data_IF_218056490286
#
_entry.id   IF_218056490286
#
_cell.length_a   1.000
_cell.length_b   1.000
_cell.length_c   1.000
_cell.angle_alpha   90.00
_cell.angle_beta   90.00
_cell.angle_gamma   90.00
#
_symmetry.space_group_name_H-M   'P 1'
#
loop_
_entity.id
_entity.type
_entity.pdbx_description
1 polymer ?
#
# COMPACT_ATOMS: atom_id res chain seq x y z
N UNK A 1 24.31 62.32 24.01
CA UNK A 1 24.67 62.09 22.42
C UNK A 1 24.86 60.81 21.93
N UNK A 2 24.48 60.13 21.89
CA UNK A 2 23.98 59.51 20.85
C UNK A 2 24.17 57.74 20.91
N UNK A 3 22.88 57.20 21.55
CA UNK A 3 22.46 56.40 19.81
C UNK A 3 23.06 55.46 19.40
N UNK A 4 22.53 54.17 19.26
CA UNK A 4 22.39 52.83 18.41
C UNK A 4 23.08 52.13 17.99
N UNK A 5 23.19 50.68 18.50
CA UNK A 5 22.79 49.98 17.43
C UNK A 5 22.76 48.51 17.85
N UNK A 6 21.22 47.93 18.43
CA UNK A 6 20.92 46.78 17.75
C UNK A 6 20.89 46.24 16.51
N UNK A 7 21.36 45.43 16.37
CA UNK A 7 20.96 44.67 14.78
C UNK A 7 21.67 42.69 15.19
N UNK A 8 20.54 42.34 15.90
CA UNK A 8 19.77 41.40 14.80
C UNK A 8 20.59 40.07 14.56
N UNK A 9 20.35 39.01 14.65
CA UNK A 9 20.24 37.66 14.54
C UNK A 9 19.22 37.17 14.37
N UNK A 10 18.54 37.55 13.11
CA UNK A 10 16.97 36.58 13.06
C UNK A 10 17.52 35.41 12.31
N UNK A 11 17.26 34.30 13.72
CA UNK A 11 17.63 32.94 13.35
C UNK A 11 16.64 32.60 11.89
N UNK A 12 16.87 32.30 10.71
CA UNK A 12 16.09 31.67 9.56
C UNK A 12 15.74 30.45 9.90
N UNK A 13 14.32 30.62 10.39
CA UNK A 13 13.67 29.64 10.67
C UNK A 13 12.66 29.60 9.24
N UNK A 14 13.08 28.49 8.25
CA UNK A 14 12.69 27.36 7.51
C UNK A 14 11.06 26.99 7.48
N UNK A 15 10.01 28.40 7.06
CA UNK A 15 8.86 27.86 6.75
C UNK A 15 8.57 27.00 5.59
N UNK A 16 8.43 25.46 6.18
CA UNK A 16 7.69 24.49 5.76
C UNK A 16 6.16 25.48 5.52
N UNK A 17 6.22 25.66 3.82
CA UNK A 17 4.94 26.19 3.33
C UNK A 17 3.77 24.86 3.45
N UNK A 18 3.32 24.95 4.37
CA UNK A 18 1.89 23.94 4.70
C UNK A 18 1.01 24.94 3.65
N UNK A 19 0.56 23.59 2.49
CA UNK A 19 -0.12 24.05 1.71
C UNK A 19 -1.41 24.20 1.99
N UNK A 20 -2.20 25.31 2.16
CA UNK A 20 -3.25 25.58 2.59
C UNK A 20 -4.38 24.66 1.51
N UNK A 21 -4.81 24.00 1.77
CA UNK A 21 -6.22 23.24 0.81
C UNK A 21 -7.14 23.16 1.31
N UNK A 22 -8.02 24.49 0.33
CA UNK A 22 -9.49 25.12 0.16
C UNK A 22 -10.42 24.18 0.96
N UNK A 23 -11.12 24.47 2.01
CA UNK A 23 -12.45 23.52 2.78
C UNK A 23 -13.34 22.65 1.80
N UNK A 24 -13.64 23.33 0.83
CA UNK A 24 -14.92 23.02 -0.06
C UNK A 24 -14.43 22.35 -1.34
N UNK A 25 -13.59 21.98 -1.57
CA UNK A 25 -13.40 20.57 -3.07
C UNK A 25 -13.35 19.49 -2.20
N UNK A 26 -14.61 18.51 -2.93
CA UNK A 26 -14.21 16.96 -2.78
C UNK A 26 -12.70 16.54 -2.98
N UNK A 27 -12.21 15.93 -1.95
CA UNK A 27 -11.01 15.73 -2.26
C UNK A 27 -10.54 14.36 -3.17
N UNK A 28 -9.77 14.13 -4.27
CA UNK A 28 -9.72 13.82 -4.65
C UNK A 28 -8.47 13.39 -4.93
N UNK A 29 -8.35 11.90 -5.22
CA UNK A 29 -7.10 11.32 -4.91
C UNK A 29 -6.84 10.30 -6.42
N UNK A 30 -5.95 10.57 -7.10
CA UNK A 30 -5.67 9.14 -8.22
C UNK A 30 -4.84 8.25 -7.90
N UNK A 31 -5.23 7.00 -7.67
CA UNK A 31 -4.70 5.58 -7.43
C UNK A 31 -3.84 5.12 -8.70
N UNK A 32 -2.45 4.92 -8.56
CA UNK A 32 -2.03 4.49 -9.74
C UNK A 32 -2.05 3.07 -9.65
N UNK A 33 -3.06 2.46 -10.18
CA UNK A 33 -3.56 0.98 -10.20
C UNK A 33 -4.51 0.19 -11.51
N UNK A 34 -3.58 -0.81 -11.88
CA UNK A 34 -4.58 -1.79 -12.78
C UNK A 34 -5.59 -2.58 -11.97
N UNK A 35 -5.24 -2.92 -10.38
CA UNK A 35 -6.14 -4.07 -10.04
C UNK A 35 -7.59 -3.18 -9.96
N UNK A 36 -8.49 -4.07 -9.82
CA UNK A 36 -9.26 -3.35 -9.06
C UNK A 36 -9.88 -4.06 -8.16
N UNK A 37 -9.58 -4.77 -7.53
CA UNK A 37 -9.48 -5.11 -5.97
C UNK A 37 -9.24 -4.07 -5.70
N UNK A 38 -7.40 -3.60 -5.99
CA UNK A 38 -6.95 -2.42 -4.95
C UNK A 38 -7.85 -1.60 -4.90
N UNK A 39 -8.06 -1.30 -5.67
CA UNK A 39 -9.37 0.30 -5.99
C UNK A 39 -10.25 0.22 -5.29
N UNK A 40 -11.05 -0.88 -4.93
CA UNK A 40 -12.64 -1.11 -4.55
C UNK A 40 -11.80 -0.95 -3.09
N UNK A 41 -10.66 -1.73 -2.66
CA UNK A 41 -10.34 -1.19 -0.99
C UNK A 41 -10.08 -0.22 -0.59
N UNK A 42 -9.53 0.62 -1.28
CA UNK A 42 -8.93 1.85 -1.16
C UNK A 42 -10.26 3.44 -1.52
N UNK A 43 -11.51 2.58 -2.18
CA UNK A 43 -12.43 3.70 -2.49
C UNK A 43 -13.04 3.62 -1.39
N UNK A 44 -13.56 2.26 -1.10
CA UNK A 44 -14.55 2.01 0.19
C UNK A 44 -14.26 2.56 1.46
N UNK A 45 -12.92 2.67 1.61
CA UNK A 45 -12.55 3.00 2.83
C UNK A 45 -12.16 4.51 3.42
N UNK A 46 -12.06 5.30 2.16
CA UNK A 46 -11.78 6.93 1.87
C UNK A 46 -13.12 7.36 1.60
N UNK A 47 -14.25 6.40 1.73
CA UNK A 47 -15.59 7.59 1.29
C UNK A 47 -16.03 8.02 2.73
N UNK A 48 -15.67 7.08 4.04
CA UNK A 48 -16.23 7.77 5.21
C UNK A 48 -15.34 9.02 5.57
N UNK A 49 -14.43 9.07 4.87
CA UNK A 49 -13.20 10.83 4.79
C UNK A 49 -13.62 12.00 4.23
N UNK A 50 -14.57 11.58 3.22
CA UNK A 50 -15.13 12.21 1.95
C UNK A 50 -14.44 12.87 1.09
N UNK A 51 -13.71 11.21 0.94
CA UNK A 51 -12.38 11.66 -0.42
C UNK A 51 -12.59 10.71 -1.22
N UNK A 52 -12.61 11.27 -2.50
CA UNK A 52 -12.47 9.90 -3.74
C UNK A 52 -11.69 9.49 -4.20
N UNK A 53 -11.41 8.43 -4.19
CA UNK A 53 -10.40 7.45 -4.63
C UNK A 53 -10.90 7.28 -6.24
N UNK A 54 -9.80 7.81 -7.25
CA UNK A 54 -10.34 7.13 -8.55
C UNK A 54 -8.75 6.23 -9.22
N UNK A 55 -8.97 5.74 -9.97
CA UNK A 55 -8.00 5.38 -10.95
C UNK A 55 -7.50 6.26 -11.53
N UNK A 56 -6.27 6.57 -12.26
CA UNK A 56 -5.91 7.47 -12.90
C UNK A 56 -6.35 7.62 -14.23
N UNK A 57 -6.87 8.27 -15.48
CA UNK A 57 -7.65 8.27 -16.49
C UNK A 57 -6.53 7.65 -17.28
N UNK A 58 -7.13 6.56 -17.76
CA UNK A 58 -5.87 6.15 -19.39
C UNK A 58 -4.98 5.34 -18.78
N UNK A 59 -4.82 5.03 -17.17
CA UNK A 59 -3.72 4.08 -16.62
C UNK A 59 -2.93 2.84 -17.19
N UNK A 60 -3.72 1.92 -18.28
CA UNK A 60 -3.49 1.04 -18.93
C UNK A 60 -2.38 1.95 -20.19
N UNK A 61 -2.79 2.78 -20.52
CA UNK A 61 -2.07 3.35 -21.37
C UNK A 61 -0.57 4.49 -21.39
N UNK A 62 -0.14 4.42 -20.02
CA UNK A 62 0.76 4.73 -19.42
C UNK A 62 2.12 3.63 -19.71
N UNK A 63 3.15 3.88 -20.02
CA UNK A 63 4.63 3.36 -19.45
C UNK A 63 4.51 2.22 -18.22
N UNK A 64 4.56 1.19 -18.49
CA UNK A 64 4.87 0.02 -17.09
C UNK A 64 6.43 1.05 -16.44
N UNK A 65 6.41 1.34 -15.19
CA UNK A 65 6.97 1.52 -14.06
C UNK A 65 7.60 0.17 -13.73
N UNK A 66 9.09 -0.29 -14.08
CA UNK A 66 9.74 -1.30 -13.24
C UNK A 66 9.57 -1.12 -11.76
N UNK A 67 8.93 -1.96 -11.47
CA UNK A 67 9.43 -2.21 -9.67
C UNK A 67 10.74 -3.16 -9.66
N UNK A 68 11.73 -2.37 -9.59
CA UNK A 68 13.47 -3.52 -9.50
C UNK A 68 14.01 -2.72 -7.94
N UNK A 69 13.45 -2.05 -7.11
CA UNK A 69 13.41 -1.08 -5.61
C UNK A 69 13.61 -2.87 -4.65
N UNK A 70 14.30 -2.88 -4.16
CA UNK A 70 15.02 -3.91 -2.60
C UNK A 70 13.71 -3.49 -2.24
N UNK A 71 13.05 -2.71 -1.88
CA UNK A 71 12.12 -2.56 -0.68
C UNK A 71 10.39 -1.80 -0.87
N UNK A 72 9.65 -2.64 -0.68
CA UNK A 72 8.21 -2.32 -0.73
C UNK A 72 7.80 -0.28 -1.06
N UNK A 73 8.28 0.03 -0.18
CA UNK A 73 9.02 1.37 -0.16
C UNK A 73 9.50 2.28 -1.14
N UNK A 74 10.84 1.51 -1.93
CA UNK A 74 11.02 2.00 -2.73
C UNK A 74 10.46 1.92 -4.43
N UNK A 75 9.93 0.67 -4.40
CA UNK A 75 8.62 0.35 -5.32
C UNK A 75 7.46 1.79 -5.61
N UNK A 76 7.25 1.84 -4.47
CA UNK A 76 6.09 2.36 -4.11
C UNK A 76 5.97 3.57 -4.67
N UNK A 77 7.31 4.35 -4.14
CA UNK A 77 7.62 5.74 -4.10
C UNK A 77 7.90 5.92 -5.77
N UNK A 78 8.72 4.99 -6.45
CA UNK A 78 9.10 4.88 -8.17
C UNK A 78 7.78 5.16 -8.62
N UNK A 79 6.75 4.06 -8.32
CA UNK A 79 5.67 4.25 -8.95
C UNK A 79 4.63 5.90 -9.05
N UNK A 80 4.64 6.07 -7.73
CA UNK A 80 4.19 7.06 -7.24
C UNK A 80 4.69 8.26 -8.16
N UNK A 81 6.03 8.41 -8.29
CA UNK A 81 6.32 9.84 -8.41
C UNK A 81 6.63 9.76 -10.61
N UNK A 82 6.79 8.76 -10.67
CA UNK A 82 6.22 8.41 -12.07
C UNK A 82 5.51 8.91 -12.62
N UNK A 83 4.38 8.36 -11.97
CA UNK A 83 2.73 8.44 -12.86
C UNK A 83 2.25 9.52 -11.73
N UNK A 84 3.13 10.44 -10.70
CA UNK A 84 2.25 11.87 -10.90
C UNK A 84 2.61 12.81 -11.58
N UNK A 85 3.86 12.48 -12.61
CA UNK A 85 4.24 13.37 -13.71
C UNK A 85 2.84 13.07 -15.39
N UNK A 86 1.98 12.35 -15.37
CA UNK A 86 0.96 12.34 -16.17
C UNK A 86 0.01 13.09 -16.03
N UNK A 87 -0.15 13.68 -14.89
CA UNK A 87 -1.01 14.37 -14.46
C UNK A 87 -0.79 15.33 -13.17
N UNK A 88 -0.17 16.53 -13.78
CA UNK A 88 -0.03 17.55 -13.23
C UNK A 88 -1.01 18.34 -12.00
N UNK A 89 -0.21 18.31 -11.06
CA UNK A 89 -0.92 19.08 -9.78
C UNK A 89 -2.11 18.32 -9.43
N UNK A 90 -2.44 17.15 -9.54
CA UNK A 90 -3.07 15.92 -9.02
C UNK A 90 -2.16 15.29 -7.61
N UNK A 91 -2.97 14.91 -6.74
CA UNK A 91 -2.24 13.90 -5.84
C UNK A 91 -2.24 12.68 -6.41
N UNK A 92 -1.66 11.53 -6.70
CA UNK A 92 -1.84 10.28 -7.12
C UNK A 92 -0.95 9.83 -5.71
N UNK A 93 -1.44 8.26 -5.75
CA UNK A 93 -1.10 7.45 -4.81
C UNK A 93 -1.27 5.89 -5.68
N UNK A 94 0.42 5.62 -5.06
CA UNK A 94 0.65 3.83 -5.46
C UNK A 94 1.26 3.54 -4.30
N UNK A 95 0.94 2.37 -4.15
CA UNK A 95 0.78 0.93 -3.14
C UNK A 95 1.92 -0.14 -4.29
N UNK A 96 3.00 -0.30 -3.04
CA UNK A 96 3.55 -1.62 -3.27
C UNK A 96 3.32 -2.32 -1.91
N UNK A 97 3.07 -3.74 -2.55
CA UNK A 97 2.67 -4.42 -0.78
C UNK A 97 3.06 -6.28 -1.26
N UNK A 98 3.43 -6.70 -0.42
CA UNK A 98 3.37 -8.24 -0.53
C UNK A 98 3.23 -8.75 1.03
N UNK A 99 3.74 -10.59 0.79
CA UNK A 99 4.16 -11.91 1.70
C UNK A 99 5.33 -11.62 2.17
N UNK A 100 5.65 -11.29 3.77
CA UNK A 100 7.16 -11.86 4.41
C UNK A 100 6.62 -12.99 5.35
N UNK A 101 7.72 -14.10 5.14
CA UNK A 101 7.61 -15.24 5.87
C UNK A 101 8.67 -15.25 6.81
N UNK A 102 8.52 -15.35 7.68
CA UNK A 102 10.04 -15.27 8.80
C UNK A 102 10.64 -16.55 8.39
N UNK A 103 10.05 -18.17 8.51
CA UNK A 103 11.03 -18.92 7.95
C UNK A 103 11.70 -19.15 6.70
N UNK A 104 11.39 -18.70 5.60
CA UNK A 104 11.77 -18.44 4.55
C UNK A 104 12.65 -17.26 4.14
N UNK A 105 12.93 -16.01 5.60
CA UNK A 105 13.77 -15.66 5.55
C UNK A 105 13.67 -13.54 4.89
N UNK A 106 11.96 -13.67 4.94
CA UNK A 106 11.03 -12.39 4.62
C UNK A 106 10.49 -13.18 2.99
N UNK A 107 10.82 -14.02 2.18
CA UNK A 107 10.38 -14.30 1.02
C UNK A 107 9.07 -14.61 1.14
N UNK A 108 8.41 -14.01 -0.16
CA UNK A 108 8.47 -13.53 -1.07
C UNK A 108 8.81 -12.15 -1.22
N UNK A 109 8.19 -11.27 -0.04
CA UNK A 109 8.56 -10.09 -0.24
C UNK A 109 8.31 -9.50 -1.38
N UNK A 110 9.04 -8.32 -1.96
CA UNK A 110 8.64 -7.52 -2.96
C UNK A 110 8.40 -8.35 -4.17
N UNK A 111 9.14 -9.42 -4.31
CA UNK A 111 8.69 -10.89 -5.28
C UNK A 111 7.02 -11.08 -5.38
N UNK A 112 6.34 -10.78 -4.44
CA UNK A 112 5.07 -11.75 -4.13
C UNK A 112 4.24 -11.75 -5.29
N UNK A 113 4.17 -10.59 -6.13
CA UNK A 113 3.05 -10.80 -7.47
C UNK A 113 3.72 -11.97 -8.42
N UNK A 114 4.81 -12.14 -8.52
CA UNK A 114 5.76 -13.29 -9.21
C UNK A 114 6.97 -14.04 -8.95
N UNK A 115 6.47 -14.32 -7.12
CA UNK A 115 7.07 -15.60 -6.45
C UNK A 115 7.38 -16.96 -7.45
N UNK A 116 5.90 -17.23 -8.00
CA UNK A 116 6.39 -18.64 -8.53
C UNK A 116 6.74 -18.51 -10.20
N UNK A 117 6.37 -17.60 -10.77
CA UNK A 117 7.06 -17.20 -12.39
C UNK A 117 7.85 -16.30 -12.68
N UNK A 118 8.67 -15.77 -13.42
CA UNK A 118 9.17 -14.36 -13.44
C UNK A 118 8.73 -13.99 -14.78
N UNK A 119 7.58 -14.20 -15.65
CA UNK A 119 6.64 -13.76 -16.78
C UNK A 119 5.25 -13.44 -16.47
N UNK A 120 5.16 -13.01 -14.66
CA UNK A 120 4.14 -13.14 -14.51
C UNK A 120 2.38 -12.57 -15.78
N UNK A 121 2.95 -11.23 -16.24
CA UNK A 121 2.15 -10.77 -17.49
C UNK A 121 1.42 -11.69 -18.57
N UNK A 122 2.05 -12.96 -18.78
CA UNK A 122 1.56 -14.34 -19.39
C UNK A 122 0.49 -14.96 -18.75
N UNK A 123 0.22 -15.16 -17.53
CA UNK A 123 -1.01 -15.80 -17.05
C UNK A 123 -2.27 -14.79 -16.44
N UNK A 124 -3.09 -15.49 -16.48
CA UNK A 124 -4.46 -15.37 -15.59
C UNK A 124 -4.08 -14.91 -14.03
N UNK A 125 -4.73 -14.00 -13.80
CA UNK A 125 -4.60 -13.18 -12.16
C UNK A 125 -5.02 -14.73 -11.11
N UNK A 126 -5.34 -15.57 -11.69
CA UNK A 126 -6.01 -16.69 -10.68
C UNK A 126 -4.99 -17.73 -10.74
N UNK A 127 -4.72 -18.15 -11.82
CA UNK A 127 -3.10 -19.22 -12.60
C UNK A 127 -2.03 -18.40 -11.63
N UNK A 128 -1.65 -17.17 -11.82
CA UNK A 128 -0.47 -16.75 -10.65
C UNK A 128 -0.71 -17.02 -9.22
N UNK A 129 -1.76 -16.48 -8.64
CA UNK A 129 -1.75 -16.38 -7.38
C UNK A 129 -2.09 -18.39 -6.93
N UNK A 130 -2.53 -19.02 -6.90
CA UNK A 130 -2.75 -20.53 -7.35
C UNK A 130 -1.34 -21.27 -7.54
N UNK A 131 -0.39 -20.57 -8.34
CA UNK A 131 1.03 -20.76 -8.45
C UNK A 131 1.81 -20.48 -7.14
N UNK A 132 1.73 -18.99 -6.71
CA UNK A 132 2.20 -18.57 -5.50
C UNK A 132 2.03 -19.41 -4.99
N UNK A 133 0.63 -19.46 -4.45
CA UNK A 133 -0.10 -20.16 -3.24
C UNK A 133 0.59 -21.70 -2.80
N UNK A 134 1.29 -22.56 -4.19
CA UNK A 134 1.54 -23.65 -4.09
C UNK A 134 3.01 -23.61 -3.93
N UNK A 135 3.91 -22.57 -4.95
CA UNK A 135 4.98 -22.39 -4.19
C UNK A 135 5.38 -22.23 -2.48
N UNK A 136 4.82 -21.54 -1.82
CA UNK A 136 4.71 -21.41 -0.50
C UNK A 136 4.60 -22.46 0.21
N UNK A 137 3.15 -23.14 -0.22
CA UNK A 137 2.70 -24.71 0.54
C UNK A 137 4.27 -25.32 0.55
N UNK A 138 4.51 -25.54 -0.95
CA UNK A 138 5.92 -26.59 -1.01
C UNK A 138 7.11 -26.22 -0.30
N UNK A 139 7.53 -25.07 -0.20
CA UNK A 139 8.41 -24.63 0.60
C UNK A 139 8.31 -24.21 2.32
N UNK A 140 7.14 -24.13 2.33
CA UNK A 140 6.72 -25.04 4.12
C UNK A 140 6.55 -26.10 4.36
N UNK A 141 6.90 -26.88 3.78
CA UNK A 141 5.79 -28.37 3.62
C UNK A 141 6.71 -28.94 5.46
N UNK A 142 5.76 -29.67 5.97
CA UNK A 142 7.00 -29.84 7.05
C UNK A 142 7.07 -28.99 8.06
N UNK A 143 6.82 -28.18 7.79
CA UNK A 143 7.01 -27.09 9.05
C UNK A 143 5.74 -26.84 10.12
N UNK A 144 6.08 -27.09 10.96
CA UNK A 144 5.09 -26.81 12.28
C UNK A 144 4.36 -25.29 12.23
N UNK A 145 3.04 -25.15 12.79
CA UNK A 145 2.48 -23.83 12.88
C UNK A 145 2.80 -22.92 13.03
N UNK A 146 3.67 -23.13 14.27
CA UNK A 146 4.56 -21.78 15.62
C UNK A 146 5.53 -20.82 14.63
N UNK A 147 5.72 -21.84 13.79
CA UNK A 147 7.44 -21.45 12.60
C UNK A 147 6.91 -20.97 11.42
N UNK A 148 5.40 -20.93 11.07
CA UNK A 148 4.86 -20.52 9.81
C UNK A 148 4.64 -19.08 9.89
N UNK A 149 4.93 -18.23 11.02
CA UNK A 149 4.37 -16.73 10.43
C UNK A 149 4.89 -16.44 9.84
N UNK A 150 3.81 -14.97 9.50
CA UNK A 150 4.56 -14.25 8.35
C UNK A 150 3.79 -12.69 8.53
N UNK A 151 3.98 -11.90 7.46
CA UNK A 151 2.99 -10.85 7.96
C UNK A 151 3.02 -10.15 6.25
N UNK A 152 2.29 -9.47 6.04
CA UNK A 152 1.45 -9.43 5.03
C UNK A 152 2.29 -7.68 4.90
N UNK A 153 2.71 -6.81 4.13
CA UNK A 153 2.66 -5.51 4.38
C UNK A 153 2.55 -4.74 3.01
N UNK A 154 2.25 -3.16 3.46
CA UNK A 154 2.15 -2.10 2.22
C UNK A 154 2.26 -0.78 2.28
N UNK A 155 2.61 -0.82 1.69
CA UNK A 155 3.50 1.06 1.55
C UNK A 155 2.89 1.62 0.40
N UNK A 156 1.95 2.70 1.08
CA UNK A 156 1.67 3.72 0.22
C UNK A 156 2.46 4.66 -0.24
N UNK A 157 2.62 5.17 -1.00
CA UNK A 157 3.42 6.37 -1.29
C UNK A 157 2.89 7.59 -2.13
N UNK A 158 2.23 8.57 -1.79
CA UNK A 158 1.80 9.94 -1.63
C UNK A 158 2.92 10.95 -2.69
N UNK A 159 2.45 10.92 -4.27
CA UNK A 159 3.22 11.99 -4.95
C UNK A 159 2.31 12.96 -5.62
N UNK A 160 3.13 14.15 -6.27
CA UNK A 160 2.69 15.14 -6.79
C UNK A 160 3.99 15.68 -7.86
N UNK A 161 3.50 15.72 -9.03
CA UNK A 161 4.43 16.59 -10.23
C UNK A 161 6.18 16.19 -10.00
N UNK A 162 5.72 14.51 -10.15
CA UNK A 162 7.24 13.60 -9.93
C UNK A 162 7.85 13.64 -8.72
N UNK A 163 7.35 14.22 -7.31
CA UNK A 163 8.04 14.13 -5.89
C UNK A 163 7.17 13.34 -5.19
N UNK A 164 7.61 12.52 -4.56
CA UNK A 164 7.21 11.94 -3.10
C UNK A 164 7.14 12.68 -1.83
N UNK A 165 5.70 13.27 -1.44
CA UNK A 165 5.21 14.17 -0.07
C UNK A 165 5.30 13.24 0.99
N UNK A 166 4.89 12.10 1.40
CA UNK A 166 4.85 10.87 2.43
C UNK A 166 4.58 9.69 2.01
N UNK A 167 5.17 8.63 2.78
CA UNK A 167 4.74 6.88 2.90
C UNK A 167 4.27 6.27 3.90
N UNK A 168 3.78 5.78 3.81
CA UNK A 168 2.35 5.26 4.74
C UNK A 168 2.88 3.44 4.94
N UNK A 169 3.12 2.84 5.92
CA UNK A 169 3.68 1.83 6.06
C UNK A 169 2.36 1.31 6.99
N UNK A 170 1.36 0.00 6.41
CA UNK A 170 0.73 -0.77 6.91
C UNK A 170 1.36 -2.23 7.12
N UNK A 171 1.15 -3.02 8.15
CA UNK A 171 1.02 -4.14 8.64
C UNK A 171 0.19 -5.25 8.97
N UNK A 172 -0.14 -6.43 8.88
CA UNK A 172 -0.92 -7.31 9.33
C UNK A 172 -0.16 -8.60 9.91
N UNK A 173 0.11 -9.10 11.18
CA UNK A 173 0.72 -9.98 11.71
C UNK A 173 -0.35 -11.72 11.11
N UNK A 174 0.39 -12.67 11.18
CA UNK A 174 -0.22 -13.88 11.22
C UNK A 174 0.52 -15.15 10.95
N UNK A 175 -0.33 -15.98 10.32
CA UNK A 175 0.22 -17.69 10.22
C UNK A 175 0.12 -17.93 9.09
N UNK A 176 0.57 -18.72 7.75
CA UNK A 176 0.60 -19.13 6.54
C UNK A 176 0.30 -20.46 7.23
N UNK A 177 -1.53 -20.98 6.38
CA UNK A 177 -1.85 -22.27 6.84
C UNK A 177 -1.22 -23.16 5.90
N UNK A 178 -1.17 -24.41 5.78
CA UNK A 178 -0.79 -25.57 5.38
C UNK A 178 -2.14 -25.98 4.37
N UNK A 179 -3.30 -25.56 4.30
CA UNK A 179 -4.26 -25.91 3.03
C UNK A 179 -4.46 -24.00 3.04
N UNK A 180 -5.22 -23.85 1.56
CA UNK A 180 -6.16 -22.71 1.32
C UNK A 180 -7.82 -22.69 2.09
N UNK A 181 -7.80 -21.88 2.85
CA UNK A 181 -9.28 -21.58 3.31
C UNK A 181 -10.04 -20.37 3.27
N UNK A 182 -11.31 -19.93 2.76
CA UNK A 182 -12.01 -19.23 2.01
C UNK A 182 -11.77 -18.83 0.89
N UNK A 183 -12.72 -18.22 0.13
CA UNK A 183 -13.11 -17.63 -1.54
C UNK A 183 -13.07 -16.23 -1.91
N UNK A 184 -12.74 -15.58 -1.03
CA UNK A 184 -12.65 -13.86 -1.11
C UNK A 184 -11.44 -13.95 -1.56
N UNK A 185 -11.30 -12.44 -1.70
CA UNK A 185 -9.76 -11.39 -2.00
C UNK A 185 -8.50 -12.32 -3.18
N UNK A 186 -8.04 -11.96 -2.53
CA UNK A 186 -6.80 -12.23 -4.24
C UNK A 186 -5.19 -12.75 -3.60
N UNK A 187 -4.54 -13.10 -4.37
CA UNK A 187 -2.77 -13.77 -3.81
C UNK A 187 -3.54 -14.81 -2.80
N UNK A 188 -2.56 -14.37 -1.72
CA UNK A 188 -2.06 -15.29 -0.59
C UNK A 188 -2.87 -15.27 0.22
N UNK A 189 -4.49 -14.12 0.09
CA UNK A 189 -5.53 -14.09 1.07
C UNK A 189 -5.77 -15.69 1.68
N UNK A 190 -5.94 -16.32 1.13
CA UNK A 190 -6.49 -18.22 1.27
C UNK A 190 -5.27 -18.69 2.53
N UNK A 191 -4.34 -18.26 2.35
CA UNK A 191 -3.28 -19.06 3.33
C UNK A 191 -3.00 -18.00 4.38
N UNK A 192 -3.48 -17.03 4.45
CA UNK A 192 -2.96 -16.21 5.28
C UNK A 192 -4.13 -16.13 6.75
N UNK A 193 -3.97 -16.09 7.77
CA UNK A 193 -4.30 -16.45 9.17
C UNK A 193 -4.48 -15.27 9.88
N UNK A 194 -5.26 -15.24 10.33
CA UNK A 194 -4.92 -13.53 11.63
C UNK A 194 -5.72 -14.31 13.11
N UNK A 195 -4.63 -14.71 13.37
CA UNK A 195 -5.33 -15.40 15.22
C UNK A 195 -5.99 -14.84 15.49
N UNK A 196 -5.77 -12.87 16.13
CA UNK A 196 -6.55 -12.37 16.84
C UNK A 196 -8.29 -12.09 16.49
N UNK A 197 -8.93 -13.00 15.03
CA UNK A 197 -10.24 -12.52 14.55
C UNK A 197 -10.55 -13.99 14.09
N UNK A 198 -9.73 -15.25 14.21
CA UNK A 198 -9.20 -16.50 13.95
C UNK A 198 -9.87 -17.16 12.66
N UNK A 199 -9.75 -15.91 11.28
CA UNK A 199 -10.15 -16.11 9.99
C UNK A 199 -8.94 -16.06 9.19
N UNK A 200 -8.82 -16.68 7.95
CA UNK A 200 -7.96 -15.93 6.73
C UNK A 200 -8.71 -14.96 6.03
N UNK A 201 -7.92 -14.19 5.11
CA UNK A 201 -8.51 -12.49 4.72
C UNK A 201 -9.06 -13.27 3.66
N UNK A 202 -9.38 -14.42 2.91
CA UNK A 202 -10.02 -15.13 2.13
C UNK A 202 -11.60 -15.61 2.68
N UNK A 203 -11.51 -15.18 3.72
CA UNK A 203 -13.01 -15.20 4.86
C UNK A 203 -13.68 -14.19 5.49
N UNK A 204 -12.95 -13.07 4.98
CA UNK A 204 -13.39 -11.51 5.41
C UNK A 204 -13.99 -11.14 4.39
N UNK A 205 -15.17 -10.49 4.73
CA UNK A 205 -16.01 -9.06 3.99
C UNK A 205 -14.88 -8.07 3.76
N UNK A 206 -15.37 -7.17 2.77
CA UNK A 206 -15.03 -6.08 2.39
C UNK A 206 -14.75 -5.21 3.64
N UNK A 207 -15.29 -5.17 4.29
CA UNK A 207 -14.80 -3.84 5.80
C UNK A 207 -14.32 -4.95 6.94
N UNK A 208 -14.64 -5.99 7.34
CA UNK A 208 -13.57 -6.39 7.99
C UNK A 208 -12.08 -6.70 7.22
N UNK A 209 -11.90 -6.62 6.11
CA UNK A 209 -10.63 -6.90 5.45
C UNK A 209 -10.31 -5.55 5.83
N UNK A 210 -10.91 -4.18 5.59
CA UNK A 210 -10.60 -2.95 5.73
C UNK A 210 -9.99 -2.41 7.07
N UNK A 211 -10.40 -3.26 7.81
CA UNK A 211 -10.29 -2.95 9.38
C UNK A 211 -9.03 -4.00 9.55
N UNK A 212 -8.81 -5.02 9.03
CA UNK A 212 -7.35 -5.77 9.35
C UNK A 212 -6.34 -6.04 9.09
N UNK A 213 -6.55 -5.40 7.77
CA UNK A 213 -5.51 -5.57 6.65
C UNK A 213 -4.33 -5.18 6.91
N UNK A 214 -3.43 -5.30 6.02
CA UNK A 214 -2.15 -4.16 6.15
C UNK A 214 -2.55 -3.02 4.89
N UNK A 215 -2.99 -3.35 3.93
CA UNK A 215 -3.91 -1.43 3.52
C UNK A 215 -4.37 -1.14 3.96
N UNK A 216 -5.46 -1.89 4.49
CA UNK A 216 -6.41 -1.08 5.60
C UNK A 216 -5.99 0.25 6.65
N UNK A 217 -4.32 -0.89 7.05
CA UNK A 217 -3.98 0.26 8.32
C UNK A 217 -2.89 1.25 7.52
N UNK A 218 -1.94 1.27 6.42
CA UNK A 218 -1.59 1.85 5.28
C UNK A 218 -2.44 2.96 4.73
N UNK A 219 -3.60 2.46 4.36
CA UNK A 219 -5.00 3.78 4.39
C UNK A 219 -5.19 4.82 5.47
N UNK A 220 -5.32 3.87 6.26
CA UNK A 220 -5.62 4.68 7.53
C UNK A 220 -4.73 6.07 7.51
N UNK A 221 -3.60 5.47 7.90
CA UNK A 221 -2.83 6.73 8.08
C UNK A 221 -2.33 7.63 6.67
N UNK A 222 -2.56 7.34 5.87
CA UNK A 222 -2.93 8.20 4.91
C UNK A 222 -3.93 9.41 4.63
N UNK A 223 -4.96 8.78 5.33
CA UNK A 223 -6.22 9.49 5.38
C UNK A 223 -6.11 10.41 6.46
N UNK A 224 -5.66 9.78 7.22
CA UNK A 224 -4.98 10.63 8.54
C UNK A 224 -4.00 12.06 8.71
N UNK A 225 -3.50 11.46 7.41
CA UNK A 225 -2.16 12.90 6.85
C UNK A 225 -2.70 13.60 5.72
N UNK A 226 -3.77 13.72 5.05
CA UNK A 226 -4.86 14.59 4.67
C UNK A 226 -5.59 14.99 5.13
N UNK A 227 -6.39 14.42 6.72
CA UNK A 227 -7.40 15.08 7.07
C UNK A 227 -6.72 15.12 8.70
N UNK A 228 -5.52 16.51 8.88
CA UNK A 228 -6.06 16.44 10.22
C UNK A 228 -6.65 17.09 10.73
N UNK A 229 -7.09 16.44 11.89
CA UNK A 229 -8.34 17.19 12.49
C UNK A 229 -9.23 16.91 12.44
N UNK A 230 -10.03 15.44 11.61
CA UNK A 230 -11.00 14.94 11.57
C UNK A 230 -11.04 13.41 12.18
N UNK A 231 -10.35 13.32 13.43
CA UNK A 231 -10.80 12.05 14.45
C UNK A 231 -11.70 11.96 14.75
N UNK A 232 -12.86 11.36 14.49
CA UNK A 232 -14.07 10.92 15.60
C UNK A 232 -13.42 9.93 16.79
#
# INVERSE_FOLDING_TARGET
MDQDAAQDSAGLIAEAKGIAISPTMQRRVLVATSNPGKLRDFAGAAEVYGITMVAIPNFSSLPLVLEDGATFEANARKKAEAYSLAVEGELVLADDSGLEIDALGGAPGVHSARYANEEPHLLDSNIKDEANNARVLRELAGMPPEKRTGRFVCVLAAARDGHTLQTFRGVAEGIILDAPRGTDGFGYDPLFFVPQIGKTFAELNAVEKAQYSHRGAALRKFLDWLSPGQRM
#
